data_IF_319854529969
#
_entry.id   IF_319854529969
#
_cell.length_a   1.000
_cell.length_b   1.000
_cell.length_c   1.000
_cell.angle_alpha   90.00
_cell.angle_beta   90.00
_cell.angle_gamma   90.00
#
_symmetry.space_group_name_H-M   'P 1'
#
loop_
_entity.id
_entity.type
_entity.pdbx_description
1 polymer ?
#
# COMPACT_ATOMS: atom_id res chain seq x y z
N UNK A 1 8.20 30.37 -60.61
CA UNK A 1 8.11 28.73 -59.98
C UNK A 1 8.42 29.04 -58.85
N UNK A 2 7.06 28.87 -57.65
CA UNK A 2 7.13 29.32 -55.79
C UNK A 2 7.67 27.74 -55.72
N UNK A 3 8.28 27.61 -54.88
CA UNK A 3 8.33 26.47 -54.02
C UNK A 3 7.60 26.16 -52.69
N UNK A 4 7.20 25.32 -52.64
CA UNK A 4 5.76 24.91 -51.60
C UNK A 4 6.72 24.38 -50.70
N UNK A 5 7.09 24.87 -49.39
CA UNK A 5 7.65 24.28 -48.23
C UNK A 5 6.36 23.30 -47.44
N UNK A 6 6.71 22.24 -47.74
CA UNK A 6 5.80 21.92 -46.72
C UNK A 6 6.61 20.59 -45.59
N UNK A 7 6.00 21.42 -44.28
CA UNK A 7 6.71 21.35 -43.01
C UNK A 7 5.79 20.04 -42.44
N UNK A 8 6.85 18.80 -42.63
CA UNK A 8 5.81 17.59 -41.95
C UNK A 8 6.20 17.88 -40.18
N UNK A 9 5.61 17.92 -39.98
CA UNK A 9 5.01 17.74 -38.02
C UNK A 9 4.93 16.65 -37.72
N UNK A 10 5.93 16.18 -37.28
CA UNK A 10 6.19 15.06 -36.73
C UNK A 10 5.34 14.52 -35.10
N UNK A 11 4.47 14.36 -34.64
CA UNK A 11 3.59 14.23 -33.66
C UNK A 11 4.76 12.50 -33.66
N UNK A 12 5.17 12.88 -32.35
CA UNK A 12 5.27 11.64 -31.97
C UNK A 12 4.64 11.95 -30.58
N UNK A 13 4.06 11.00 -30.20
CA UNK A 13 2.83 10.31 -29.54
C UNK A 13 3.52 9.89 -28.34
N UNK A 14 4.20 10.18 -27.14
CA UNK A 14 4.71 9.52 -26.23
C UNK A 14 3.67 8.40 -25.51
N UNK A 15 3.77 7.39 -26.13
CA UNK A 15 3.13 6.30 -25.06
C UNK A 15 4.36 6.36 -24.03
N UNK A 16 3.43 6.71 -22.80
CA UNK A 16 4.12 6.37 -21.20
C UNK A 16 3.93 5.06 -20.70
N UNK A 17 4.78 3.83 -21.40
CA UNK A 17 4.15 2.66 -20.62
C UNK A 17 4.44 2.59 -18.96
N UNK A 18 3.73 2.80 -18.52
CA UNK A 18 4.04 2.46 -16.81
C UNK A 18 4.67 0.92 -16.74
N UNK A 19 5.99 0.77 -16.32
CA UNK A 19 6.77 -0.07 -15.74
C UNK A 19 6.34 -0.71 -14.71
N UNK A 20 5.75 -2.00 -14.31
CA UNK A 20 6.02 -2.51 -13.44
C UNK A 20 6.76 -2.20 -12.18
N UNK A 21 7.14 -2.09 -10.52
CA UNK A 21 8.04 -1.81 -9.75
C UNK A 21 8.36 -2.75 -9.89
N UNK A 22 10.10 -3.06 -9.89
CA UNK A 22 10.65 -4.51 -9.58
C UNK A 22 10.97 -4.15 -7.96
N UNK A 23 10.74 -3.12 -7.20
CA UNK A 23 11.13 -3.27 -5.69
C UNK A 23 10.06 -2.24 -5.56
N UNK A 24 9.39 -2.29 -4.27
CA UNK A 24 7.97 -1.68 -4.01
C UNK A 24 8.15 0.20 -3.62
N UNK A 25 9.49 -0.11 -2.90
CA UNK A 25 10.06 1.45 -2.79
C UNK A 25 10.54 2.52 -4.16
N UNK A 26 10.32 1.99 -5.46
CA UNK A 26 10.58 2.51 -6.72
C UNK A 26 9.18 2.87 -7.05
N UNK A 27 7.83 2.13 -6.76
CA UNK A 27 6.36 3.04 -6.65
C UNK A 27 6.19 4.62 -6.02
N UNK A 28 5.63 5.19 -7.24
CA UNK A 28 5.42 6.48 -6.88
C UNK A 28 3.92 6.70 -6.39
N UNK A 29 3.75 5.87 -5.81
CA UNK A 29 2.22 6.51 -5.13
C UNK A 29 1.93 4.99 -3.90
N UNK A 30 3.06 4.81 -3.11
CA UNK A 30 2.51 3.69 -1.91
C UNK A 30 1.96 3.56 -1.07
N UNK A 31 1.02 4.55 -1.05
CA UNK A 31 0.11 4.94 -0.03
C UNK A 31 -1.47 4.54 -0.53
N UNK A 32 -1.12 4.58 -2.04
CA UNK A 32 -2.19 3.72 -2.97
C UNK A 32 -2.67 2.36 -2.61
N UNK A 33 -1.71 2.01 -2.45
CA UNK A 33 -1.54 0.31 -2.71
C UNK A 33 -2.47 -0.39 -1.24
N UNK A 34 -2.89 -1.41 -1.45
CA UNK A 34 -3.86 -2.46 -0.35
C UNK A 34 -4.73 -1.93 -0.46
N UNK A 35 -5.75 -2.79 -0.06
CA UNK A 35 -7.30 -2.80 0.36
C UNK A 35 -7.53 -1.72 0.81
N UNK A 36 -9.07 -0.67 0.18
CA UNK A 36 -9.32 0.17 0.36
C UNK A 36 -11.30 -0.53 0.59
N UNK A 37 -12.06 -0.07 1.72
CA UNK A 37 -13.08 -0.48 2.36
C UNK A 37 -13.92 1.19 2.44
N UNK A 38 -14.97 0.43 2.11
CA UNK A 38 -16.18 1.72 1.98
C UNK A 38 -17.70 0.96 2.21
N UNK A 39 -18.13 1.47 3.38
CA UNK A 39 -18.86 1.05 4.08
C UNK A 39 -20.58 1.72 4.08
N UNK A 40 -21.64 0.87 3.79
CA UNK A 40 -22.85 2.48 4.22
C UNK A 40 -23.18 2.43 5.45
N UNK A 41 -23.74 3.64 5.39
CA UNK A 41 -24.38 4.08 6.47
C UNK A 41 -25.60 3.52 7.79
N UNK A 42 -26.29 2.58 6.47
CA UNK A 42 -27.35 1.56 6.90
C UNK A 42 -27.09 0.57 6.08
N UNK A 43 -27.88 -0.68 6.69
CA UNK A 43 -28.05 -2.06 6.30
C UNK A 43 -29.15 -1.99 4.86
N UNK A 44 -29.70 -1.43 4.66
CA UNK A 44 -30.57 -1.00 3.41
C UNK A 44 -29.79 -1.22 2.53
N UNK A 45 -28.28 -0.29 2.21
CA UNK A 45 -27.41 -0.01 1.48
C UNK A 45 -27.80 1.49 0.85
N UNK A 46 -27.05 1.66 -0.57
CA UNK A 46 -27.61 2.58 -1.51
C UNK A 46 -27.71 2.51 -2.48
N UNK A 47 -28.97 1.99 -3.27
CA UNK A 47 -29.20 2.29 -4.20
C UNK A 47 -28.30 3.11 -5.58
N UNK A 48 -28.19 2.24 -6.23
CA UNK A 48 -27.43 2.77 -7.72
C UNK A 48 -28.00 1.54 -9.05
N UNK A 49 -28.29 1.95 -10.18
CA UNK A 49 -28.51 1.02 -11.39
C UNK A 49 -30.13 -0.01 -10.91
N UNK A 50 -30.65 0.25 -9.75
CA UNK A 50 -32.01 -0.52 -10.16
C UNK A 50 -31.29 -1.34 -8.79
N UNK A 51 -30.05 -1.74 -7.78
CA UNK A 51 -29.26 -2.25 -7.22
C UNK A 51 -29.18 -1.73 -5.70
N UNK A 52 -28.91 -2.25 -4.57
CA UNK A 52 -28.64 -1.87 -3.43
C UNK A 52 -27.02 -2.16 -3.02
N UNK A 53 -26.27 -1.11 -2.52
CA UNK A 53 -24.67 -1.63 -2.11
C UNK A 53 -24.43 -1.25 -0.98
N UNK A 54 -23.81 -2.24 -0.07
CA UNK A 54 -24.03 -2.06 1.19
C UNK A 54 -22.22 -1.79 1.75
N UNK A 55 -21.40 -2.47 0.90
CA UNK A 55 -19.90 -1.92 0.91
C UNK A 55 -19.20 -2.23 -0.57
N UNK A 56 -18.17 -1.38 -0.43
CA UNK A 56 -16.90 -1.26 -1.81
C UNK A 56 -15.52 -1.85 -1.03
N UNK A 57 -15.60 -2.90 -1.72
CA UNK A 57 -13.38 -2.80 -1.92
C UNK A 57 -13.13 -2.42 -3.18
N UNK A 58 -11.83 -1.54 -2.61
CA UNK A 58 -11.38 -1.69 -4.60
C UNK A 58 -9.50 -2.11 -3.66
N UNK A 59 -9.04 -2.75 -4.05
CA UNK A 59 -7.57 -3.39 -4.11
C UNK A 59 -6.62 -2.76 -4.99
N UNK A 60 -5.40 -1.67 -5.07
CA UNK A 60 -4.30 -1.57 -5.69
C UNK A 60 -3.22 -2.31 -5.69
N UNK A 61 -2.60 -2.42 -6.45
CA UNK A 61 -1.29 -2.77 -6.74
C UNK A 61 -0.26 -2.14 -7.10
N UNK A 62 1.50 -2.27 -6.94
CA UNK A 62 2.38 -2.08 -7.47
C UNK A 62 2.63 -2.10 -9.07
N UNK A 63 1.89 -3.22 -9.41
CA UNK A 63 1.93 -3.86 -11.10
C UNK A 63 0.53 -2.78 -11.93
N UNK A 64 0.20 -1.43 -11.18
CA UNK A 64 -0.84 -0.89 -11.90
C UNK A 64 -1.87 -1.99 -12.14
N UNK A 65 -2.49 -2.48 -11.49
CA UNK A 65 -3.77 -3.52 -11.14
C UNK A 65 -4.54 -2.80 -10.39
N UNK A 66 -5.73 -3.22 -10.85
CA UNK A 66 -7.01 -2.73 -9.76
C UNK A 66 -8.01 -4.10 -9.42
N UNK A 67 -8.54 -4.11 -8.69
CA UNK A 67 -10.09 -5.04 -8.13
C UNK A 67 -10.85 -4.14 -7.71
N UNK A 68 -12.13 -4.20 -8.11
CA UNK A 68 -13.34 -3.56 -7.44
C UNK A 68 -14.18 -4.39 -7.04
N UNK A 69 -15.00 -4.79 -5.85
CA UNK A 69 -15.96 -5.30 -5.80
C UNK A 69 -16.64 -4.82 -4.42
N UNK A 70 -18.23 -4.75 -5.23
CA UNK A 70 -19.81 -4.41 -4.60
C UNK A 70 -20.24 -5.91 -3.95
N UNK A 71 -20.52 -5.22 -2.27
CA UNK A 71 -21.67 -6.29 -1.75
C UNK A 71 -22.67 -5.61 -2.03
N UNK A 72 -23.23 -6.47 -2.62
CA UNK A 72 -25.02 -6.14 -2.48
C UNK A 72 -25.84 -6.81 -1.37
N UNK A 73 -27.24 -5.84 -1.17
CA UNK A 73 -28.21 -5.68 0.25
C UNK A 73 -28.26 -7.25 0.19
N UNK A 74 -28.61 -8.37 -0.57
CA UNK A 74 -28.83 -9.27 -1.21
C UNK A 74 -27.87 -10.30 -0.83
N UNK A 75 -26.30 -9.68 -0.44
CA UNK A 75 -25.30 -10.92 0.26
C UNK A 75 -24.57 -11.35 -1.57
N UNK A 76 -24.77 -10.55 -2.50
CA UNK A 76 -24.10 -11.25 -3.84
C UNK A 76 -23.00 -10.01 -3.93
N UNK A 77 -22.28 -10.07 -4.93
CA UNK A 77 -21.06 -9.80 -5.32
C UNK A 77 -20.59 -9.52 -6.72
N UNK A 78 -21.02 -8.19 -7.07
CA UNK A 78 -20.14 -7.94 -8.33
C UNK A 78 -18.84 -7.65 -8.41
N UNK A 79 -17.82 -7.97 -9.16
CA UNK A 79 -16.33 -7.93 -9.13
C UNK A 79 -15.94 -7.58 -10.68
N UNK A 80 -14.89 -6.83 -10.89
CA UNK A 80 -14.27 -6.35 -11.82
C UNK A 80 -12.86 -5.86 -11.68
N UNK A 81 -12.07 -6.26 -12.78
CA UNK A 81 -10.66 -5.74 -12.55
C UNK A 81 -9.80 -5.12 -13.80
N UNK A 82 -8.81 -4.27 -13.68
CA UNK A 82 -8.24 -3.27 -14.89
C UNK A 82 -7.04 -2.73 -14.05
N UNK A 83 -6.55 -2.31 -14.99
CA UNK A 83 -5.55 -1.38 -15.14
C UNK A 83 -5.68 0.42 -14.69
N UNK A 84 -4.90 0.79 -13.65
CA UNK A 84 -5.02 2.14 -13.76
C UNK A 84 -4.29 3.06 -13.59
N UNK A 85 -4.16 4.15 -14.18
CA UNK A 85 -3.59 5.16 -14.32
C UNK A 85 -3.69 6.26 -12.98
N UNK A 86 -2.37 6.87 -12.66
CA UNK A 86 -3.06 7.98 -11.69
C UNK A 86 -1.75 9.18 -11.60
N UNK A 87 -2.16 9.84 -11.41
CA UNK A 87 -1.68 11.34 -11.09
C UNK A 87 -1.75 12.15 -9.18
N UNK A 88 -1.58 13.32 -9.40
CA UNK A 88 -1.43 13.76 -7.83
C UNK A 88 -3.24 13.19 -7.37
N UNK A 89 -3.84 14.10 -8.38
CA UNK A 89 -5.38 14.53 -8.25
C UNK A 89 -6.41 13.37 -8.92
N UNK A 90 -5.95 12.49 -9.72
CA UNK A 90 -6.46 11.71 -10.71
C UNK A 90 -6.30 10.23 -10.54
N UNK A 91 -7.36 9.37 -10.57
CA UNK A 91 -7.02 8.19 -11.05
C UNK A 91 -8.39 7.24 -12.22
N UNK A 92 -7.31 6.67 -12.96
CA UNK A 92 -8.22 6.66 -14.35
C UNK A 92 -7.96 4.98 -14.61
N UNK A 93 -9.39 4.50 -14.13
CA UNK A 93 -10.10 2.86 -14.28
C UNK A 93 -9.75 2.34 -16.22
N UNK A 94 -9.37 1.70 -16.40
CA UNK A 94 -9.47 0.83 -17.82
C UNK A 94 -9.79 -0.43 -17.26
N UNK A 95 -11.15 -0.95 -17.61
CA UNK A 95 -11.36 -2.44 -17.70
C UNK A 95 -11.91 -2.67 -19.14
N UNK A 96 -12.09 -4.52 -19.51
CA UNK A 96 -12.56 -4.97 -20.45
C UNK A 96 -13.99 -4.98 -20.96
N UNK A 97 -14.30 -4.82 -19.61
CA UNK A 97 -15.47 -4.95 -19.36
C UNK A 97 -16.92 -3.63 -18.39
N UNK A 98 -15.93 -2.79 -18.72
CA UNK A 98 -16.66 -1.53 -18.11
C UNK A 98 -15.86 -0.32 -18.63
N UNK A 99 -16.44 0.87 -18.89
CA UNK A 99 -15.90 1.89 -19.79
C UNK A 99 -14.69 2.78 -18.97
N UNK A 100 -13.89 3.00 -19.84
CA UNK A 100 -12.89 4.18 -19.17
C UNK A 100 -13.60 4.93 -18.44
N UNK A 101 -12.77 5.29 -16.70
CA UNK A 101 -13.62 5.89 -16.11
C UNK A 101 -12.53 6.65 -15.18
N UNK A 102 -12.67 8.12 -15.31
CA UNK A 102 -11.90 9.13 -14.72
C UNK A 102 -12.40 9.64 -13.51
N UNK A 103 -12.02 9.82 -12.23
CA UNK A 103 -11.83 10.50 -11.24
C UNK A 103 -11.14 10.81 -10.49
N UNK A 104 -11.73 12.36 -9.33
CA UNK A 104 -11.01 13.04 -8.63
C UNK A 104 -10.45 12.11 -7.47
N UNK A 105 -9.59 12.07 -6.70
CA UNK A 105 -9.04 11.54 -5.61
C UNK A 105 -8.34 12.35 -4.86
N UNK A 106 -8.60 12.01 -3.09
CA UNK A 106 -7.41 12.32 -2.07
C UNK A 106 -6.85 11.23 -1.53
N UNK A 107 -5.80 11.32 -0.88
CA UNK A 107 -5.31 10.32 -0.34
C UNK A 107 -4.69 10.57 1.08
N UNK A 108 -4.78 9.94 2.05
CA UNK A 108 -3.92 9.97 3.21
C UNK A 108 -3.34 8.77 3.49
N UNK A 109 -2.36 8.58 4.75
CA UNK A 109 -1.96 6.78 5.16
C UNK A 109 -3.26 6.03 5.11
N UNK A 110 -4.32 6.41 5.69
CA UNK A 110 -5.63 5.25 6.36
C UNK A 110 -6.63 5.86 5.27
N UNK A 111 -6.69 6.60 4.53
CA UNK A 111 -8.00 6.99 3.87
C UNK A 111 -7.68 7.53 2.65
N UNK A 112 -8.60 6.81 2.35
CA UNK A 112 -8.58 7.50 0.39
C UNK A 112 -10.39 8.14 -0.13
N UNK A 113 -10.23 9.10 -0.88
CA UNK A 113 -11.48 9.86 -0.88
C UNK A 113 -11.27 9.94 -2.57
N UNK A 114 -12.46 8.83 -3.09
CA UNK A 114 -12.86 9.01 -4.51
C UNK A 114 -13.99 9.79 -5.09
N UNK A 115 -14.33 10.44 -5.46
CA UNK A 115 -15.23 11.77 -6.17
C UNK A 115 -16.10 11.50 -4.90
N UNK A 116 -15.69 12.06 -3.44
CA UNK A 116 -16.25 12.37 -2.62
C UNK A 116 -16.75 10.97 -1.18
N UNK A 117 -16.62 9.69 -2.20
CA UNK A 117 -16.87 8.44 -1.07
C UNK A 117 -15.61 8.50 -0.48
N UNK A 118 -15.67 7.95 0.65
CA UNK A 118 -14.66 7.71 1.25
C UNK A 118 -14.77 6.51 2.17
N UNK A 119 -13.29 5.87 1.82
CA UNK A 119 -12.28 4.54 2.19
C UNK A 119 -12.07 5.06 3.09
N UNK A 120 -11.73 3.34 3.75
CA UNK A 120 -10.74 3.58 4.97
C UNK A 120 -9.99 1.99 4.89
N UNK A 121 -8.46 2.24 5.02
CA UNK A 121 -7.44 1.20 4.73
C UNK A 121 -7.82 0.32 6.28
N UNK A 122 -7.68 -1.17 5.89
CA UNK A 122 -7.57 -1.68 6.79
C UNK A 122 -6.19 -2.62 7.50
N UNK A 123 -5.43 -2.51 8.33
CA UNK A 123 -4.20 -3.76 8.52
C UNK A 123 -4.75 -5.04 8.61
N UNK A 124 -3.70 -5.98 8.45
CA UNK A 124 -3.62 -6.79 8.20
C UNK A 124 -4.47 -7.48 9.77
N UNK A 125 -5.18 -8.34 9.86
CA UNK A 125 -5.18 -9.22 11.43
C UNK A 125 -4.37 -9.77 12.02
N UNK A 126 -3.96 -9.05 12.85
CA UNK A 126 -2.52 -9.74 14.11
C UNK A 126 -1.66 -9.33 13.52
N UNK A 127 -1.13 -8.36 12.60
CA UNK A 127 -0.39 -7.66 12.83
C UNK A 127 0.25 -6.30 12.91
N UNK A 128 -0.84 -5.41 13.60
CA UNK A 128 -0.51 -4.15 14.60
C UNK A 128 -0.03 -5.12 16.30
N UNK A 129 0.70 -4.11 16.81
CA UNK A 129 1.32 -4.67 17.80
C UNK A 129 2.61 -4.07 18.23
N UNK A 130 2.96 -4.63 19.49
CA UNK A 130 4.25 -4.13 20.05
C UNK A 130 4.76 -5.81 20.25
N UNK A 131 6.38 -5.12 19.35
CA UNK A 131 7.31 -6.57 18.68
C UNK A 131 8.24 -5.95 19.53
N UNK A 132 9.40 -6.94 20.07
CA UNK A 132 10.68 -6.49 20.49
C UNK A 132 10.57 -8.30 19.97
N UNK A 133 12.45 -7.97 19.44
CA UNK A 133 13.09 -8.84 18.51
C UNK A 133 14.11 -10.00 20.01
N UNK A 134 13.77 -11.20 19.68
CA UNK A 134 14.32 -12.19 20.46
C UNK A 134 15.64 -12.71 19.84
N UNK A 135 15.37 -12.12 18.50
CA UNK A 135 16.60 -12.25 17.82
C UNK A 135 16.89 -11.32 16.64
N UNK A 136 18.41 -10.96 16.15
CA UNK A 136 18.21 -10.75 15.12
C UNK A 136 19.80 -10.72 14.34
N UNK A 137 19.84 -11.32 13.29
CA UNK A 137 21.12 -11.85 12.42
C UNK A 137 21.35 -11.88 11.32
N UNK A 138 22.03 -11.64 10.37
CA UNK A 138 22.65 -10.71 9.32
C UNK A 138 24.22 -10.54 9.12
N UNK A 139 24.49 -10.40 8.11
CA UNK A 139 25.59 -9.40 7.68
C UNK A 139 26.26 -8.27 7.97
N UNK A 140 25.29 -7.45 8.06
CA UNK A 140 24.85 -5.42 7.80
C UNK A 140 24.33 -5.53 9.46
N UNK A 141 24.27 -6.36 10.34
CA UNK A 141 23.51 -6.07 11.85
C UNK A 141 24.77 -5.46 12.98
N UNK A 142 24.73 -4.82 12.89
CA UNK A 142 25.44 -3.97 13.72
C UNK A 142 25.68 -5.08 15.43
N UNK A 143 26.60 -5.14 15.74
CA UNK A 143 27.09 -5.99 16.77
C UNK A 143 26.64 -5.43 18.28
N UNK A 144 27.14 -4.26 17.52
CA UNK A 144 26.50 -3.70 19.22
C UNK A 144 24.42 -2.98 19.11
N UNK A 145 24.05 -3.36 18.59
CA UNK A 145 22.76 -3.40 18.82
C UNK A 145 21.88 -4.33 19.90
N UNK A 146 21.69 -4.27 20.62
CA UNK A 146 21.17 -5.04 22.20
C UNK A 146 19.57 -5.25 22.12
N UNK A 147 19.16 -4.19 21.50
CA UNK A 147 17.55 -4.11 21.39
C UNK A 147 17.07 -3.80 20.13
N UNK A 148 15.76 -4.54 20.00
CA UNK A 148 14.86 -3.90 18.60
C UNK A 148 14.04 -4.29 19.19
N UNK A 149 12.57 -3.16 18.80
CA UNK A 149 11.65 -2.75 19.09
C UNK A 149 10.70 -2.39 18.01
N UNK A 150 9.16 -2.61 17.64
CA UNK A 150 8.21 -1.92 16.91
C UNK A 150 7.00 -1.99 17.22
N UNK A 151 6.47 -0.92 16.88
CA UNK A 151 5.02 -0.57 17.43
C UNK A 151 4.27 -0.44 16.06
N UNK A 152 3.41 -1.53 15.71
CA UNK A 152 2.47 -1.76 14.45
C UNK A 152 1.09 -0.50 14.86
N UNK A 153 0.86 0.43 14.42
CA UNK A 153 -0.55 0.83 14.84
C UNK A 153 -1.60 0.33 13.99
N UNK A 154 -2.73 -0.27 13.84
CA UNK A 154 -3.78 -0.22 13.12
C UNK A 154 -4.21 0.62 12.23
N UNK A 155 -3.94 1.94 12.40
CA UNK A 155 -3.74 3.14 11.70
C UNK A 155 -2.42 3.34 10.19
N UNK A 156 -1.67 2.68 10.29
CA UNK A 156 -0.33 2.60 9.54
C UNK A 156 0.55 3.63 9.93
N UNK A 157 0.50 3.82 11.21
CA UNK A 157 1.84 4.00 12.09
C UNK A 157 2.77 3.10 12.32
N UNK A 158 3.86 3.39 12.61
CA UNK A 158 4.64 2.84 13.35
C UNK A 158 5.83 3.64 14.31
N UNK A 159 6.26 3.46 14.99
CA UNK A 159 7.66 3.38 15.88
C UNK A 159 8.82 2.11 15.76
N UNK A 160 9.87 2.95 15.70
CA UNK A 160 11.25 1.39 15.46
C UNK A 160 11.97 2.01 16.82
N UNK A 161 12.24 1.17 17.93
CA UNK A 161 13.33 2.10 18.95
C UNK A 161 14.42 0.78 18.69
N UNK A 162 15.75 1.27 18.32
CA UNK A 162 16.77 0.57 18.41
C UNK A 162 17.89 0.78 19.61
N UNK A 163 18.83 0.02 20.47
CA UNK A 163 19.18 0.08 21.72
C UNK A 163 20.43 -0.32 21.18
N UNK A 164 21.65 0.63 21.68
CA UNK A 164 23.04 0.40 21.38
C UNK A 164 23.31 -0.53 22.85
N UNK A 165 24.87 -1.06 22.51
CA UNK A 165 25.33 -1.50 23.53
C UNK A 165 25.92 -0.22 24.28
N UNK A 166 25.89 0.89 24.31
CA UNK A 166 26.23 2.24 25.55
C UNK A 166 25.11 2.50 25.62
N UNK A 167 24.06 1.68 25.87
CA UNK A 167 22.35 2.53 25.97
C UNK A 167 21.95 3.24 25.65
N UNK A 168 22.43 4.28 24.75
CA UNK A 168 21.92 5.10 23.78
C UNK A 168 20.70 4.40 22.84
N UNK A 169 19.64 5.32 22.84
CA UNK A 169 18.29 5.03 21.72
C UNK A 169 18.67 5.52 20.82
N UNK A 170 18.30 4.94 19.30
CA UNK A 170 18.01 5.68 17.93
C UNK A 170 16.18 5.36 18.14
N UNK A 171 15.42 6.08 17.47
CA UNK A 171 14.32 6.22 17.80
C UNK A 171 13.34 6.21 16.09
N UNK A 172 12.73 5.89 15.51
CA UNK A 172 12.59 6.18 14.13
C UNK A 172 10.87 5.89 14.12
N UNK A 173 9.74 7.20 13.39
CA UNK A 173 8.79 7.01 13.61
C UNK A 173 8.19 7.82 12.12
N UNK A 174 7.16 7.13 11.56
CA UNK A 174 6.57 7.39 10.58
C UNK A 174 5.24 6.61 9.70
N UNK A 175 5.02 6.13 8.73
CA UNK A 175 3.73 5.12 8.15
C UNK A 175 4.71 4.09 7.98
N UNK A 176 3.62 3.12 7.79
CA UNK A 176 4.33 1.58 7.39
C UNK A 176 2.87 1.89 5.87
N UNK A 177 3.84 0.78 4.85
CA UNK A 177 2.45 0.27 3.88
C UNK A 177 2.88 -1.04 3.27
N UNK A 178 1.90 -1.81 2.87
CA UNK A 178 2.09 -3.01 2.75
C UNK A 178 1.51 -3.75 1.29
N UNK A 179 2.41 -4.77 0.55
CA UNK A 179 2.00 -5.45 -0.38
C UNK A 179 2.27 -6.97 -0.53
N UNK A 180 1.19 -7.70 -0.39
CA UNK A 180 1.47 -8.89 -0.17
C UNK A 180 2.30 -9.58 1.59
N UNK A 181 3.44 -9.86 0.95
CA UNK A 181 3.79 -10.46 2.37
C UNK A 181 5.29 -9.45 2.22
N UNK A 182 5.24 -7.97 2.11
CA UNK A 182 6.12 -6.87 1.97
C UNK A 182 5.45 -5.88 2.81
N UNK A 183 6.96 -5.55 3.60
CA UNK A 183 6.77 -4.40 4.60
C UNK A 183 7.38 -2.87 4.10
N UNK A 184 6.87 -2.00 4.17
CA UNK A 184 7.86 -1.17 3.76
C UNK A 184 7.58 0.14 5.35
N UNK A 185 8.36 0.34 5.87
CA UNK A 185 8.40 1.08 7.04
C UNK A 185 9.20 2.90 6.07
N UNK A 186 8.26 3.68 5.87
CA UNK A 186 8.48 4.85 5.12
C UNK A 186 8.76 5.76 6.57
N UNK A 187 10.31 6.84 6.79
CA UNK A 187 9.97 7.53 7.59
C UNK A 187 10.80 8.73 7.13
N UNK A 188 11.27 9.96 8.08
CA UNK A 188 11.88 11.52 7.51
C UNK A 188 12.63 11.36 6.82
N UNK A 189 14.04 10.48 7.07
CA UNK A 189 15.23 10.04 6.48
C UNK A 189 15.52 9.09 5.80
N UNK A 190 14.41 8.39 5.49
CA UNK A 190 14.53 7.16 4.44
C UNK A 190 13.38 6.31 4.28
N UNK A 191 13.19 5.00 3.66
CA UNK A 191 12.63 3.88 3.99
C UNK A 191 13.50 2.67 4.33
N UNK A 192 12.79 1.54 4.81
CA UNK A 192 13.41 0.42 5.12
C UNK A 192 12.09 -0.54 4.76
N UNK A 193 12.52 -1.75 3.52
CA UNK A 193 11.84 -2.95 2.99
C UNK A 193 11.73 -4.10 3.54
N UNK A 194 11.21 -4.90 3.70
CA UNK A 194 11.45 -5.81 4.60
C UNK A 194 10.10 -7.00 4.05
N UNK A 195 10.73 -8.59 3.87
CA UNK A 195 9.25 -9.88 3.88
C UNK A 195 9.23 -9.70 5.68
N UNK A 196 7.93 -10.14 5.58
CA UNK A 196 7.12 -9.81 6.74
C UNK A 196 6.07 -11.43 6.65
N UNK A 197 6.42 -12.50 8.07
CA UNK A 197 5.72 -13.72 8.29
C UNK A 197 5.10 -13.14 9.55
N UNK A 198 3.91 -13.59 9.69
CA UNK A 198 3.70 -14.11 11.31
C UNK A 198 2.93 -15.32 11.51
N UNK A 199 3.85 -15.97 12.58
CA UNK A 199 3.48 -17.20 13.57
C UNK A 199 2.96 -17.00 14.28
N UNK A 200 2.09 -18.71 13.93
CA UNK A 200 0.70 -18.60 14.78
C UNK A 200 1.50 -18.65 16.37
N UNK A 201 1.98 -18.85 16.49
CA UNK A 201 3.22 -18.77 18.36
C UNK A 201 3.51 -16.70 18.58
N UNK A 202 2.29 -15.67 18.02
CA UNK A 202 2.64 -14.52 17.95
C UNK A 202 4.25 -14.00 18.11
N UNK A 203 4.62 -14.72 16.50
CA UNK A 203 6.01 -14.50 16.51
C UNK A 203 5.74 -13.45 14.74
N UNK A 204 6.16 -12.61 14.66
CA UNK A 204 6.78 -11.59 13.65
C UNK A 204 8.39 -11.95 13.52
N UNK A 205 8.56 -12.28 11.99
CA UNK A 205 10.07 -12.00 11.68
C UNK A 205 9.80 -11.39 10.30
N UNK A 206 10.62 -10.63 10.53
CA UNK A 206 10.90 -9.24 8.86
C UNK A 206 12.52 -9.97 8.74
N UNK A 207 12.54 -10.25 7.60
CA UNK A 207 13.28 -10.06 6.54
C UNK A 207 14.14 -9.38 5.56
N UNK A 208 15.09 -8.92 5.07
CA UNK A 208 15.47 -8.68 4.24
C UNK A 208 16.55 -8.80 3.60
N UNK A 209 16.17 -9.84 1.99
CA UNK A 209 17.45 -10.29 1.26
C UNK A 209 18.38 -9.18 0.72
N UNK A 210 18.54 -8.26 0.61
CA UNK A 210 19.58 -7.24 0.37
C UNK A 210 20.29 -7.24 0.96
N UNK A 211 20.23 -6.60 2.39
CA UNK A 211 20.82 -6.54 3.51
C UNK A 211 20.97 -7.91 4.61
N UNK A 212 20.79 -8.82 4.33
CA UNK A 212 21.04 -10.29 4.87
C UNK A 212 20.46 -10.28 5.95
N UNK A 213 19.44 -9.17 6.49
CA UNK A 213 18.90 -9.13 7.50
C UNK A 213 17.61 -9.91 8.10
N UNK A 214 17.59 -10.62 9.25
CA UNK A 214 16.44 -11.39 9.38
C UNK A 214 16.29 -10.19 11.00
N UNK A 215 15.20 -10.40 11.67
CA UNK A 215 14.66 -10.61 12.57
C UNK A 215 13.51 -10.59 13.32
N UNK A 216 13.66 -12.18 14.12
CA UNK A 216 12.77 -12.93 15.21
C UNK A 216 12.16 -11.88 16.05
N UNK A 217 10.92 -11.59 16.19
CA UNK A 217 10.10 -10.58 17.01
C UNK A 217 8.77 -10.85 17.77
N UNK A 218 9.33 -11.07 19.24
CA UNK A 218 7.97 -11.98 19.70
C UNK A 218 6.80 -10.11 20.08
N UNK A 219 5.53 -10.83 20.26
CA UNK A 219 4.31 -9.73 20.80
C UNK A 219 4.25 -9.91 21.85
N UNK A 220 4.45 -8.30 22.71
CA UNK A 220 4.39 -7.95 23.79
C UNK A 220 3.04 -7.85 24.16
N UNK A 221 2.58 -8.76 25.30
CA UNK A 221 1.07 -8.39 26.32
C UNK A 221 0.67 -7.75 26.65
#
# INVERSE_FOLDING_TARGET
>A
MKTLLVTFALFISTWSFQVAAEKLTEFDYPLLLGDWYWFSTNDEGIESEGESYTAMNIKFTSNYDFVVRLLRADGSVDQWKGQYDVDETNIIFRSSDQPEQLHSYMLSYNQFVLDGARFTKLAPENLPGQWHASRISGSDVDEHITGLSILLRPDFLFSVEVKGTDGKMKEHRGIYYLEDNNIVLLYEDGQHESQYKLGADNTLTLSNKQFGMEAIMQREY
#
